data_IF_470713451519
#
_entry.id   IF_470713451519
#
_cell.length_a   1.000
_cell.length_b   1.000
_cell.length_c   1.000
_cell.angle_alpha   90.00
_cell.angle_beta   90.00
_cell.angle_gamma   90.00
#
_symmetry.space_group_name_H-M   'P 1'
#
loop_
_entity.id
_entity.type
_entity.pdbx_description
1 polymer ?
#
# COMPACT_ATOMS: atom_id res chain seq x y z
N UNK A 1 -37.66 -32.77 -93.50
CA UNK A 1 -36.47 -32.96 -93.73
C UNK A 1 -35.35 -33.65 -92.69
N UNK A 2 -36.09 -34.99 -91.72
CA UNK A 2 -34.57 -36.05 -91.97
C UNK A 2 -33.44 -35.26 -91.33
N UNK A 3 -32.89 -35.85 -90.53
CA UNK A 3 -32.77 -37.20 -90.28
C UNK A 3 -32.30 -37.77 -88.40
N UNK A 4 -32.88 -39.13 -88.12
CA UNK A 4 -31.97 -40.02 -87.35
C UNK A 4 -30.86 -39.55 -86.20
N UNK A 5 -31.23 -40.51 -84.65
CA UNK A 5 -30.84 -41.77 -84.29
C UNK A 5 -29.22 -41.46 -84.29
N UNK A 6 -28.15 -41.55 -83.25
CA UNK A 6 -27.87 -43.20 -82.29
C UNK A 6 -27.45 -42.74 -81.19
N UNK A 7 -27.85 -43.84 -80.51
CA UNK A 7 -27.16 -44.32 -78.98
C UNK A 7 -25.53 -44.00 -78.66
N UNK A 8 -25.35 -44.11 -76.99
CA UNK A 8 -24.87 -45.15 -76.29
C UNK A 8 -24.90 -45.04 -75.23
N UNK A 9 -25.06 -45.76 -74.19
CA UNK A 9 -25.17 -46.15 -72.89
C UNK A 9 -23.57 -45.87 -72.07
N UNK A 10 -23.73 -45.44 -70.97
CA UNK A 10 -23.03 -44.67 -69.88
C UNK A 10 -22.90 -44.44 -68.64
N UNK A 11 -23.47 -45.94 -67.34
CA UNK A 11 -24.33 -45.34 -66.47
C UNK A 11 -22.66 -45.60 -65.36
N UNK A 12 -22.32 -44.69 -64.61
CA UNK A 12 -21.28 -44.28 -64.06
C UNK A 12 -22.06 -43.52 -62.67
N UNK A 13 -22.45 -44.43 -61.45
CA UNK A 13 -22.16 -44.37 -59.86
C UNK A 13 -20.68 -43.48 -59.58
N UNK A 14 -20.60 -42.34 -59.02
CA UNK A 14 -19.57 -42.26 -58.04
C UNK A 14 -19.28 -41.12 -57.02
N UNK A 15 -20.21 -41.50 -55.72
CA UNK A 15 -19.29 -40.91 -54.89
C UNK A 15 -19.33 -38.99 -54.85
N UNK A 16 -19.84 -38.41 -53.59
CA UNK A 16 -19.39 -36.99 -53.33
C UNK A 16 -18.37 -37.03 -52.16
N UNK A 17 -17.39 -36.85 -52.16
CA UNK A 17 -15.88 -37.01 -50.60
C UNK A 17 -16.74 -36.06 -49.84
N UNK A 18 -16.45 -36.05 -48.72
CA UNK A 18 -16.68 -34.95 -47.49
C UNK A 18 -15.75 -34.07 -47.94
N UNK A 19 -16.31 -32.38 -47.91
CA UNK A 19 -15.55 -31.04 -48.23
C UNK A 19 -14.64 -31.33 -46.50
N UNK A 20 -13.44 -31.15 -47.09
CA UNK A 20 -12.31 -31.07 -45.58
C UNK A 20 -12.26 -29.34 -45.39
N UNK A 21 -12.22 -28.60 -44.61
CA UNK A 21 -12.17 -27.35 -44.49
C UNK A 21 -10.96 -26.84 -44.49
N UNK A 22 -10.71 -26.03 -45.59
CA UNK A 22 -9.49 -25.35 -45.95
C UNK A 22 -8.43 -24.54 -44.87
N UNK A 23 -7.79 -25.15 -44.04
CA UNK A 23 -7.31 -24.06 -42.60
C UNK A 23 -6.32 -23.17 -43.83
N UNK A 24 -7.25 -21.68 -43.71
CA UNK A 24 -6.40 -20.74 -44.11
C UNK A 24 -5.32 -20.43 -43.34
N UNK A 25 -4.09 -21.41 -43.33
CA UNK A 25 -2.59 -20.81 -42.52
C UNK A 25 -2.18 -19.44 -42.76
N UNK A 26 -2.56 -18.38 -42.54
CA UNK A 26 -1.65 -17.23 -42.71
C UNK A 26 -0.39 -17.05 -42.29
N UNK A 27 0.10 -17.20 -42.93
CA UNK A 27 2.14 -17.23 -43.14
C UNK A 27 2.05 -15.37 -42.68
N UNK A 28 2.19 -15.03 -41.44
CA UNK A 28 2.81 -13.93 -40.99
C UNK A 28 4.62 -13.57 -41.11
N UNK A 29 4.51 -12.94 -41.77
CA UNK A 29 5.92 -12.75 -42.50
C UNK A 29 6.98 -12.38 -41.34
N UNK A 30 7.77 -12.47 -41.46
CA UNK A 30 8.69 -12.33 -39.79
C UNK A 30 9.16 -10.96 -39.71
N UNK A 31 9.24 -10.26 -40.92
CA UNK A 31 9.93 -8.77 -40.43
C UNK A 31 8.77 -8.19 -39.98
N UNK A 32 7.04 -8.56 -40.27
CA UNK A 32 6.14 -8.26 -39.26
C UNK A 32 5.36 -8.49 -38.11
N UNK A 33 5.83 -9.65 -38.17
CA UNK A 33 5.54 -10.40 -36.80
C UNK A 33 6.53 -9.42 -35.59
N UNK A 34 7.74 -9.60 -35.92
CA UNK A 34 8.81 -8.39 -35.43
C UNK A 34 8.37 -7.16 -34.73
N UNK A 35 8.28 -6.87 -36.21
CA UNK A 35 7.63 -4.97 -35.62
C UNK A 35 6.18 -5.25 -34.77
N UNK A 36 5.44 -5.72 -34.66
CA UNK A 36 4.21 -5.83 -33.96
C UNK A 36 4.84 -6.16 -32.40
N UNK A 37 5.66 -7.31 -32.38
CA UNK A 37 5.97 -7.87 -31.25
C UNK A 37 6.84 -7.03 -30.19
N UNK A 38 7.43 -6.25 -30.88
CA UNK A 38 8.40 -4.81 -30.55
C UNK A 38 7.38 -3.63 -30.10
N UNK A 39 6.09 -3.26 -31.25
CA UNK A 39 5.12 -2.44 -30.21
C UNK A 39 4.72 -2.78 -29.23
N UNK A 40 3.73 -3.97 -29.10
CA UNK A 40 3.57 -4.90 -28.14
C UNK A 40 4.30 -4.60 -26.99
N UNK A 41 5.67 -5.21 -26.61
CA UNK A 41 6.51 -4.84 -25.67
C UNK A 41 6.24 -3.51 -25.27
N UNK A 42 6.83 -2.48 -26.26
CA UNK A 42 6.49 -0.95 -26.01
C UNK A 42 5.49 -0.39 -25.04
N UNK A 43 4.48 -1.13 -26.03
CA UNK A 43 2.99 -0.21 -25.12
C UNK A 43 3.12 -0.80 -23.97
N UNK A 44 3.41 -2.18 -23.45
CA UNK A 44 2.94 -2.90 -22.61
C UNK A 44 4.28 -2.12 -21.18
N UNK A 45 5.58 -1.68 -21.44
CA UNK A 45 6.23 -1.29 -20.94
C UNK A 45 6.09 0.52 -20.47
N UNK A 46 5.18 1.19 -21.00
CA UNK A 46 4.03 2.31 -20.96
C UNK A 46 3.41 2.01 -20.51
N UNK A 47 2.20 0.98 -20.49
CA UNK A 47 1.46 0.63 -19.65
C UNK A 47 1.99 0.64 -18.33
N UNK A 48 3.04 -0.54 -18.02
CA UNK A 48 3.99 -0.55 -16.85
C UNK A 48 4.02 0.66 -15.96
N UNK A 49 4.51 1.50 -16.53
CA UNK A 49 5.08 2.97 -16.19
C UNK A 49 4.60 3.79 -16.18
N UNK A 50 3.00 3.94 -16.20
CA UNK A 50 1.95 4.75 -16.28
C UNK A 50 1.61 4.28 -14.75
N UNK A 51 1.47 2.99 -13.93
CA UNK A 51 0.88 2.34 -13.13
C UNK A 51 1.64 2.88 -11.73
N UNK A 52 3.07 2.94 -12.26
CA UNK A 52 3.77 3.39 -10.83
C UNK A 52 3.25 4.75 -10.34
N UNK A 53 3.16 5.75 -11.31
CA UNK A 53 3.05 7.49 -10.84
C UNK A 53 1.38 7.52 -10.14
N UNK A 54 0.59 6.59 -10.24
CA UNK A 54 -0.84 6.54 -10.13
C UNK A 54 -0.69 6.29 -8.40
N UNK A 55 0.51 6.13 -7.78
CA UNK A 55 0.62 5.73 -6.14
C UNK A 55 1.78 6.38 -5.79
N UNK A 56 2.18 7.22 -4.30
CA UNK A 56 3.45 7.18 -3.92
C UNK A 56 3.68 6.33 -2.45
N UNK A 57 4.62 5.80 -1.63
CA UNK A 57 4.92 4.60 -0.66
C UNK A 57 5.03 5.80 0.29
N UNK A 58 4.14 5.79 1.65
CA UNK A 58 4.37 6.31 2.85
C UNK A 58 4.88 5.20 3.90
N UNK A 59 6.14 6.12 4.20
CA UNK A 59 6.31 5.09 5.50
C UNK A 59 6.77 6.22 6.74
N UNK A 60 6.02 5.24 7.93
CA UNK A 60 5.86 5.92 8.84
C UNK A 60 6.59 5.56 10.30
N UNK A 61 7.78 6.20 10.56
CA UNK A 61 8.36 5.25 11.84
C UNK A 61 8.05 6.09 12.90
N UNK A 62 8.84 5.31 14.11
CA UNK A 62 8.57 5.92 15.61
C UNK A 62 9.76 5.46 16.28
N UNK A 63 10.14 6.86 17.16
CA UNK A 63 11.31 7.07 17.90
C UNK A 63 10.85 7.46 19.12
N UNK A 64 11.46 7.03 20.23
CA UNK A 64 11.10 7.20 21.57
C UNK A 64 12.17 8.39 22.20
N UNK A 65 12.35 9.31 23.01
CA UNK A 65 12.49 9.68 24.56
C UNK A 65 13.08 9.03 25.43
N UNK A 66 14.31 8.64 26.07
CA UNK A 66 14.32 7.71 27.07
C UNK A 66 13.62 7.66 28.23
N UNK A 67 13.22 6.68 28.76
CA UNK A 67 12.28 6.92 30.22
C UNK A 67 12.87 5.73 31.35
N UNK A 68 12.97 5.76 32.47
CA UNK A 68 13.18 5.39 33.55
C UNK A 68 12.02 4.65 33.77
N UNK A 69 12.28 3.64 32.81
CA UNK A 69 10.73 2.11 33.15
C UNK A 69 12.05 0.68 32.72
N UNK A 70 11.36 0.38 32.90
CA UNK A 70 12.33 -1.42 32.20
C UNK A 70 11.17 -1.60 30.94
N UNK A 71 9.60 -1.54 30.84
CA UNK A 71 9.45 -1.60 29.86
C UNK A 71 8.00 -0.66 29.25
N UNK A 72 7.71 -0.44 27.80
CA UNK A 72 6.68 0.31 28.05
C UNK A 72 6.27 0.12 26.55
N UNK A 73 5.39 -1.46 26.19
CA UNK A 73 4.68 -1.48 25.29
C UNK A 73 3.49 -0.87 25.42
N UNK A 74 3.19 0.18 23.97
CA UNK A 74 2.48 0.68 23.52
C UNK A 74 1.36 -0.23 22.35
N UNK A 75 0.29 -0.24 22.28
CA UNK A 75 -0.32 -1.25 21.08
C UNK A 75 -1.10 0.06 20.36
N UNK A 76 -0.74 -0.02 18.72
CA UNK A 76 -1.61 1.10 18.18
C UNK A 76 -2.84 0.14 17.49
N UNK A 77 -3.59 1.42 16.66
CA UNK A 77 -4.78 0.30 16.44
C UNK A 77 -5.15 1.11 14.67
N UNK A 78 -5.02 2.00 14.89
CA UNK A 78 -4.71 2.80 13.07
C UNK A 78 -4.08 3.91 12.76
N UNK A 79 -3.91 4.37 12.26
CA UNK A 79 -2.90 5.17 11.47
C UNK A 79 -3.54 5.91 10.35
N UNK A 80 -3.92 7.23 10.41
CA UNK A 80 -4.50 7.73 9.03
C UNK A 80 -4.17 9.16 9.02
N UNK A 81 -3.85 9.11 7.51
CA UNK A 81 -3.16 10.76 6.68
C UNK A 81 -4.52 11.24 6.17
N UNK A 82 -4.26 12.62 6.62
CA UNK A 82 -5.43 13.86 5.66
C UNK A 82 -4.97 14.26 4.83
N UNK A 83 -5.63 14.50 4.13
CA UNK A 83 -5.64 15.11 2.47
C UNK A 83 -5.97 16.83 2.56
N UNK A 84 -4.52 17.87 2.30
CA UNK A 84 -4.86 18.83 2.22
C UNK A 84 -5.98 19.64 1.93
N UNK A 85 -6.77 19.70 1.20
CA UNK A 85 -8.00 19.97 0.40
C UNK A 85 -9.15 19.49 1.39
N UNK A 86 -9.25 18.89 1.87
CA UNK A 86 -10.68 18.04 2.61
C UNK A 86 -11.00 18.60 3.90
N UNK A 87 -12.19 18.43 3.68
CA UNK A 87 -12.73 19.07 5.47
C UNK A 87 -12.22 18.06 6.44
N UNK A 88 -12.37 18.73 7.54
CA UNK A 88 -12.22 17.93 9.12
C UNK A 88 -12.09 16.62 9.22
N UNK A 89 -14.14 16.32 8.84
CA UNK A 89 -14.31 15.12 8.71
C UNK A 89 -14.26 14.14 7.66
N UNK A 90 -13.57 14.55 6.56
CA UNK A 90 -13.49 13.38 5.36
C UNK A 90 -11.95 13.63 4.70
N UNK A 91 -11.58 12.76 3.91
CA UNK A 91 -9.86 13.17 3.35
C UNK A 91 -9.35 12.50 3.92
N UNK A 92 -9.42 11.54 5.03
CA UNK A 92 -8.79 10.43 5.94
C UNK A 92 -8.49 9.32 5.17
N UNK A 93 -7.28 8.82 5.17
CA UNK A 93 -6.98 7.90 4.44
C UNK A 93 -6.07 6.50 5.37
N UNK A 94 -6.47 5.82 5.61
CA UNK A 94 -5.74 4.73 6.50
C UNK A 94 -5.04 3.95 5.77
N UNK A 95 -3.68 3.96 6.50
CA UNK A 95 -1.87 3.44 6.24
C UNK A 95 -1.78 2.26 7.75
N UNK A 96 -2.16 0.92 6.69
CA UNK A 96 -2.39 -0.28 7.62
C UNK A 96 -0.56 -0.17 8.38
N UNK A 97 -0.99 -0.78 9.61
CA UNK A 97 0.07 -1.17 10.80
C UNK A 97 1.03 -2.05 9.66
N UNK A 98 1.99 -2.22 10.00
CA UNK A 98 2.94 -3.08 9.72
C UNK A 98 3.72 -3.93 10.86
N UNK A 99 3.46 -3.08 12.46
CA UNK A 99 3.66 -3.42 13.46
C UNK A 99 2.41 -3.05 14.54
N UNK A 100 1.95 -3.69 15.25
CA UNK A 100 0.69 -3.33 16.08
C UNK A 100 1.46 -2.80 17.53
N UNK A 101 2.55 -3.50 18.16
CA UNK A 101 2.86 -3.31 19.62
C UNK A 101 4.51 -2.86 18.75
N UNK A 102 4.69 -1.63 19.83
CA UNK A 102 5.94 -1.18 20.00
C UNK A 102 6.93 -1.14 21.74
N UNK A 103 7.57 -1.79 22.28
CA UNK A 103 8.33 -1.34 23.51
C UNK A 103 9.06 -0.14 23.04
N UNK A 104 8.54 1.15 23.73
CA UNK A 104 9.23 2.10 23.41
C UNK A 104 10.15 2.48 24.25
N UNK A 105 10.43 1.65 25.46
CA UNK A 105 11.51 1.65 26.49
C UNK A 105 12.88 1.30 25.63
N UNK A 106 12.46 -0.04 25.01
CA UNK A 106 13.55 -1.03 24.26
C UNK A 106 14.00 -0.32 22.95
N UNK A 107 13.68 0.40 22.70
CA UNK A 107 13.69 1.63 21.26
C UNK A 107 14.86 2.18 21.58
N UNK A 108 15.38 2.61 22.64
CA UNK A 108 16.84 3.32 23.13
C UNK A 108 16.82 4.67 22.29
N UNK A 109 17.96 4.29 21.32
CA UNK A 109 17.99 5.67 20.35
C UNK A 109 17.74 5.11 18.80
N UNK A 110 17.37 3.70 18.31
CA UNK A 110 16.58 3.91 17.33
C UNK A 110 15.14 3.77 16.47
N UNK A 111 14.98 4.11 15.61
CA UNK A 111 13.69 4.36 15.37
C UNK A 111 12.93 2.65 14.76
N UNK A 112 11.72 2.48 15.00
CA UNK A 112 11.00 1.34 14.48
C UNK A 112 10.03 1.61 13.34
N UNK A 113 9.91 0.80 12.39
CA UNK A 113 8.63 0.86 11.53
C UNK A 113 7.53 0.68 11.98
N UNK A 114 6.71 1.46 11.74
CA UNK A 114 4.88 1.13 12.37
C UNK A 114 4.24 1.38 11.09
N UNK A 115 4.25 1.73 10.00
CA UNK A 115 3.47 1.53 8.64
C UNK A 115 4.30 2.33 7.41
N UNK A 116 3.92 1.28 6.72
CA UNK A 116 4.47 1.23 5.25
C UNK A 116 3.14 0.45 4.19
N UNK A 117 2.91 2.01 3.39
CA UNK A 117 1.79 1.59 2.41
C UNK A 117 1.79 2.70 1.27
N UNK A 118 1.30 2.66 0.00
CA UNK A 118 1.11 3.19 -1.17
C UNK A 118 0.05 4.51 -0.64
N UNK A 119 -0.14 5.33 -1.16
CA UNK A 119 -1.09 6.18 -1.25
C UNK A 119 -1.05 7.15 -2.50
N UNK A 120 -2.19 7.45 -2.82
CA UNK A 120 -2.62 8.57 -4.42
C UNK A 120 -1.55 10.01 -3.46
N UNK A 121 -1.13 10.04 -5.20
CA UNK A 121 -0.56 11.21 -5.25
C UNK A 121 -0.70 12.42 -4.36
N UNK A 122 -0.12 14.17 -3.83
CA UNK A 122 -0.35 14.71 -3.55
C UNK A 122 -0.02 15.54 -2.23
N UNK A 123 -1.22 16.46 -1.65
CA UNK A 123 -0.45 17.09 -0.58
C UNK A 123 -1.12 16.44 1.06
N UNK A 124 -0.49 16.39 1.80
CA UNK A 124 -0.88 15.56 3.28
C UNK A 124 -0.87 16.98 4.21
N UNK A 125 -2.03 16.82 5.05
CA UNK A 125 -1.20 18.36 6.11
C UNK A 125 -1.58 17.53 7.56
N UNK A 126 -2.12 16.42 7.48
CA UNK A 126 -2.10 15.58 9.22
C UNK A 126 -1.98 14.24 9.10
N UNK A 127 -1.18 13.63 10.27
CA UNK A 127 -1.84 12.42 10.49
C UNK A 127 -2.32 12.11 11.74
N UNK A 128 -3.20 11.25 11.57
CA UNK A 128 -4.17 10.68 13.26
C UNK A 128 -3.11 9.58 13.38
N UNK A 129 -3.45 9.03 14.96
CA UNK A 129 -2.68 7.48 15.43
C UNK A 129 -3.54 7.27 16.72
N UNK A 130 -4.16 6.32 16.64
CA UNK A 130 -5.24 5.73 17.70
C UNK A 130 -3.91 4.44 17.92
N UNK A 131 -4.17 4.67 19.59
CA UNK A 131 -3.52 3.94 20.48
C UNK A 131 -4.49 2.87 21.18
N UNK A 132 -4.52 1.55 21.29
CA UNK A 132 -5.50 1.11 21.97
C UNK A 132 -5.34 0.47 23.60
N UNK A 133 -3.94 0.16 23.76
CA UNK A 133 -3.43 0.31 25.69
C UNK A 133 -1.79 0.54 25.47
N UNK A 134 -1.86 0.71 26.61
CA UNK A 134 -0.43 0.68 27.17
C UNK A 134 -0.45 -0.19 28.13
N UNK A 135 0.79 -0.80 28.55
CA UNK A 135 1.39 -1.64 29.55
C UNK A 135 2.76 -0.94 29.75
N UNK A 136 3.18 -0.96 30.91
CA UNK A 136 4.65 -1.12 31.56
C UNK A 136 5.56 -1.48 32.68
N UNK A 137 6.28 -1.93 32.87
CA UNK A 137 6.87 -2.69 33.79
C UNK A 137 7.93 -0.99 34.46
N UNK A 138 7.89 -1.10 35.55
CA UNK A 138 8.53 0.09 36.74
C UNK A 138 9.81 -0.50 37.28
N UNK A 139 11.18 0.83 37.53
CA UNK A 139 12.37 -0.38 37.33
C UNK A 139 12.35 -1.23 38.69
N UNK A 140 11.20 -1.13 39.48
CA UNK A 140 11.27 -2.03 40.85
C UNK A 140 10.51 -3.75 40.24
N UNK A 141 10.39 -3.64 39.14
CA UNK A 141 9.78 -5.00 38.41
C UNK A 141 8.14 -4.82 38.80
N UNK A 142 7.23 -4.06 38.81
CA UNK A 142 5.79 -3.83 38.80
C UNK A 142 5.58 -3.77 37.98
N UNK A 143 4.47 -4.50 36.83
CA UNK A 143 3.40 -4.14 36.25
C UNK A 143 2.80 -3.31 36.37
N UNK A 144 2.37 -2.30 35.88
CA UNK A 144 1.01 -1.04 35.73
C UNK A 144 0.35 -1.16 34.10
N UNK A 145 -0.61 -0.61 34.42
CA UNK A 145 -1.39 -0.72 33.21
C UNK A 145 -1.54 0.84 33.29
N UNK A 146 -1.59 1.67 32.12
CA UNK A 146 -1.41 2.89 32.06
C UNK A 146 -2.56 3.27 31.16
N UNK A 147 -3.58 4.52 31.49
CA UNK A 147 -5.20 4.55 30.97
C UNK A 147 -4.13 5.26 29.82
N UNK A 148 -4.77 5.29 28.57
CA UNK A 148 -4.90 6.39 27.65
C UNK A 148 -6.76 6.86 27.21
N UNK A 149 -6.61 7.90 27.98
CA UNK A 149 -7.92 8.29 27.85
C UNK A 149 -8.38 8.78 26.59
N UNK A 150 -7.71 9.87 25.43
CA UNK A 150 -8.30 10.10 24.49
C UNK A 150 -7.88 9.25 23.52
N UNK A 151 -7.15 8.53 23.59
CA UNK A 151 -6.98 7.17 22.18
C UNK A 151 -6.40 7.53 21.20
N UNK A 152 -5.88 8.68 20.66
CA UNK A 152 -5.68 9.72 19.92
C UNK A 152 -4.63 10.09 19.62
N UNK A 153 -3.46 10.56 19.04
CA UNK A 153 -2.51 11.70 18.49
C UNK A 153 -3.11 11.96 17.39
N UNK A 154 -3.00 13.53 16.74
CA UNK A 154 -3.27 14.00 15.71
C UNK A 154 -2.18 15.58 15.97
N UNK A 155 -1.61 15.13 14.46
CA UNK A 155 -0.19 16.19 14.13
C UNK A 155 -0.79 16.89 12.90
N UNK A 156 0.20 18.34 12.83
CA UNK A 156 -0.22 19.34 12.06
C UNK A 156 1.25 19.03 11.11
N UNK A 157 2.02 17.87 10.77
CA UNK A 157 2.39 17.98 9.54
C UNK A 157 2.63 18.09 8.02
N UNK A 158 2.73 18.97 7.48
CA UNK A 158 2.26 18.50 6.08
C UNK A 158 3.41 18.39 5.30
N UNK A 159 2.88 17.43 3.92
CA UNK A 159 3.85 16.95 3.00
C UNK A 159 3.54 16.72 1.86
N UNK A 160 4.15 16.53 1.13
CA UNK A 160 3.75 16.34 -0.75
C UNK A 160 3.95 14.97 -1.15
N UNK A 161 3.18 14.00 -1.30
CA UNK A 161 3.41 12.92 -1.91
C UNK A 161 3.45 12.59 -3.72
N UNK A 162 4.56 12.57 -3.91
CA UNK A 162 4.77 12.13 -5.31
C UNK A 162 4.42 11.22 -5.92
N UNK A 163 3.72 10.92 -7.08
CA UNK A 163 3.90 9.29 -7.92
C UNK A 163 4.99 8.96 -8.08
N UNK A 164 4.92 7.62 -7.66
CA UNK A 164 5.86 6.87 -8.03
C UNK A 164 7.28 7.36 -6.72
N UNK A 165 7.12 8.40 -5.78
CA UNK A 165 7.93 8.65 -5.06
C UNK A 165 7.80 7.87 -4.00
N UNK A 166 8.33 8.29 -2.46
CA UNK A 166 8.53 7.98 -1.47
C UNK A 166 8.39 8.84 -0.35
N UNK A 167 7.82 9.29 1.21
CA UNK A 167 7.84 9.75 2.07
C UNK A 167 8.06 9.12 2.87
N UNK A 168 9.33 9.32 3.94
CA UNK A 168 9.17 9.11 5.60
C UNK A 168 8.83 9.71 6.64
N UNK A 169 8.15 9.22 7.47
CA UNK A 169 7.71 10.46 8.39
C UNK A 169 8.28 9.48 10.02
N UNK A 170 8.84 10.16 10.82
CA UNK A 170 9.54 9.61 12.11
C UNK A 170 8.85 10.82 12.94
N UNK A 171 8.11 10.11 13.93
CA UNK A 171 7.90 10.50 14.69
C UNK A 171 8.22 10.31 16.24
N UNK A 172 8.64 11.37 16.93
CA UNK A 172 9.55 11.22 18.18
C UNK A 172 8.44 11.37 18.94
N UNK A 173 8.11 10.36 20.19
CA UNK A 173 7.22 10.19 21.29
C UNK A 173 8.30 10.92 22.54
N UNK A 174 7.64 12.29 22.98
CA UNK A 174 8.19 12.64 24.04
C UNK A 174 7.71 11.87 25.46
N UNK A 175 8.39 10.47 26.01
CA UNK A 175 8.02 9.99 27.47
C UNK A 175 7.55 10.70 28.30
N UNK A 176 8.43 11.59 28.63
CA UNK A 176 8.56 12.21 30.07
C UNK A 176 7.50 13.33 30.01
N UNK A 177 6.99 13.59 29.11
CA UNK A 177 5.81 14.55 28.65
C UNK A 177 4.92 13.98 28.38
N UNK A 178 4.72 12.28 28.25
CA UNK A 178 3.60 11.99 27.51
C UNK A 178 2.78 10.83 28.69
N UNK A 179 3.85 10.46 30.00
CA UNK A 179 3.06 9.56 31.13
C UNK A 179 3.48 10.70 32.27
N UNK A 180 2.15 10.61 32.94
CA UNK A 180 1.89 11.43 34.24
C UNK A 180 1.14 9.88 35.53
N UNK A 181 1.96 10.20 36.37
CA UNK A 181 1.96 9.28 37.97
C UNK A 181 1.27 10.01 39.02
N UNK A 182 -0.05 9.47 39.51
CA UNK A 182 -0.27 10.15 40.55
C UNK A 182 -0.80 8.66 41.51
N UNK A 183 0.17 8.26 42.80
CA UNK A 183 -0.34 7.49 43.46
C UNK A 183 0.33 5.67 42.15
N UNK A 184 -0.64 5.13 42.34
CA UNK A 184 -0.48 3.82 41.89
C UNK A 184 -1.59 3.91 40.12
N UNK A 185 -1.81 4.99 40.02
CA UNK A 185 -2.38 5.33 38.62
C UNK A 185 -1.14 6.26 37.59
N UNK A 186 -1.36 5.60 36.17
CA UNK A 186 -0.43 5.79 35.21
C UNK A 186 -1.32 6.31 34.11
N UNK A 187 -1.34 7.52 33.76
CA UNK A 187 -1.71 7.90 32.49
C UNK A 187 -0.59 8.23 31.11
N UNK A 188 -1.10 7.97 29.91
CA UNK A 188 -0.51 8.04 28.99
C UNK A 188 -1.18 9.37 28.40
N UNK A 189 -0.86 10.12 27.73
CA UNK A 189 -0.93 11.17 27.08
C UNK A 189 0.04 12.06 26.25
N UNK A 190 0.40 11.02 25.03
CA UNK A 190 1.65 10.95 23.90
C UNK A 190 1.02 12.46 23.20
N UNK A 191 2.76 12.75 23.47
CA UNK A 191 3.44 13.86 23.33
C UNK A 191 4.23 13.67 21.70
N UNK A 192 4.72 14.36 20.89
CA UNK A 192 5.42 14.65 19.98
C UNK A 192 6.55 15.58 20.35
N UNK A 193 7.91 15.34 20.93
CA UNK A 193 9.14 15.88 20.93
C UNK A 193 9.36 16.35 19.46
N UNK A 194 9.63 15.83 18.45
CA UNK A 194 9.62 15.99 16.52
C UNK A 194 8.86 15.03 15.81
N UNK A 195 9.10 15.55 14.80
CA UNK A 195 8.64 15.23 13.85
C UNK A 195 9.38 15.52 12.60
N UNK A 196 9.95 14.34 11.71
CA UNK A 196 10.91 14.75 11.04
C UNK A 196 10.53 13.79 9.90
N UNK A 197 10.38 14.79 8.69
CA UNK A 197 10.41 14.25 6.84
C UNK A 197 11.24 14.03 6.24
N UNK A 198 11.23 13.12 5.33
CA UNK A 198 12.69 12.81 4.86
C UNK A 198 11.84 11.81 3.18
#
# INVERSE_FOLDING_TARGET
MSSSLSTSIGSENLYSPPGESCSRRTVVTPRRAFALAVAALLAIIAVASLGTYASGTIKIAVSATPLNWQHLNVVFSDIQVHRANAGNASGWTSVPLSTTQIDFVGLGNVTQLLSLDRAPPGKYTQLRIAINSVEGVLPNGTHVTVTVPDGELMTVTPFDLAGGGSVTITLNFDLASSIHGAGDKWIFRPVLGSVQID
#
